data_IF_837389478808
#
_entry.id   IF_837389478808
#
_cell.length_a   1.000
_cell.length_b   1.000
_cell.length_c   1.000
_cell.angle_alpha   90.00
_cell.angle_beta   90.00
_cell.angle_gamma   90.00
#
_symmetry.space_group_name_H-M   'P 1'
#
loop_
_entity.id
_entity.type
_entity.pdbx_description
1 polymer ?
#
# COMPACT_ATOMS: atom_id res chain seq x y z
N UNK A 1 -20.59 25.99 -31.01
CA UNK A 1 -20.32 25.02 -29.47
C UNK A 1 -21.26 25.77 -28.45
N UNK A 2 -22.55 25.49 -28.16
CA UNK A 2 -23.23 25.85 -27.36
C UNK A 2 -22.94 25.78 -25.86
N UNK A 3 -23.64 26.82 -25.10
CA UNK A 3 -23.01 26.84 -23.82
C UNK A 3 -23.79 25.57 -22.50
N UNK A 4 -24.61 24.84 -23.04
CA UNK A 4 -24.91 23.33 -22.82
C UNK A 4 -24.65 22.82 -23.07
N UNK A 5 -23.69 22.52 -23.92
CA UNK A 5 -22.55 21.47 -24.96
C UNK A 5 -21.16 21.52 -23.59
N UNK A 6 -20.53 22.30 -23.02
CA UNK A 6 -19.36 23.04 -22.60
C UNK A 6 -20.11 21.93 -21.10
N UNK A 7 -20.85 23.03 -20.65
CA UNK A 7 -21.57 22.36 -19.27
C UNK A 7 -21.52 20.31 -19.15
N UNK A 8 -22.24 20.13 -20.11
CA UNK A 8 -22.48 18.90 -20.35
C UNK A 8 -20.85 17.67 -20.79
N UNK A 9 -19.48 18.81 -21.28
CA UNK A 9 -18.51 18.17 -21.18
C UNK A 9 -17.75 18.47 -19.99
N UNK A 10 -17.60 19.41 -19.06
CA UNK A 10 -16.78 19.34 -18.18
C UNK A 10 -17.70 18.80 -16.64
N UNK A 11 -18.83 18.33 -16.62
CA UNK A 11 -19.53 17.40 -15.93
C UNK A 11 -19.14 16.22 -16.55
N UNK A 12 -18.57 15.72 -17.26
CA UNK A 12 -18.36 14.19 -17.70
C UNK A 12 -16.58 14.06 -17.53
N UNK A 13 -16.19 14.96 -17.05
CA UNK A 13 -14.36 15.09 -16.76
C UNK A 13 -14.66 15.12 -15.46
N UNK A 14 -15.46 14.98 -14.36
CA UNK A 14 -15.44 15.07 -12.92
C UNK A 14 -16.07 14.08 -12.69
N UNK A 15 -16.03 13.24 -13.31
CA UNK A 15 -15.94 11.57 -12.90
C UNK A 15 -14.79 10.41 -12.87
N UNK A 16 -13.68 11.24 -13.18
CA UNK A 16 -12.44 10.31 -13.09
C UNK A 16 -12.44 10.34 -11.37
N UNK A 17 -12.22 9.32 -10.99
CA UNK A 17 -12.77 8.90 -9.36
C UNK A 17 -11.34 9.28 -9.15
N UNK A 18 -11.26 9.86 -7.65
CA UNK A 18 -10.27 9.51 -7.03
C UNK A 18 -9.25 8.07 -6.80
N UNK A 19 -9.36 7.01 -7.51
CA UNK A 19 -9.05 6.14 -7.31
C UNK A 19 -7.27 5.70 -7.31
N UNK A 20 -6.26 5.44 -6.41
CA UNK A 20 -4.86 4.61 -6.23
C UNK A 20 -4.90 3.93 -7.87
N UNK A 21 -3.51 3.70 -8.57
CA UNK A 21 -3.76 2.99 -9.24
C UNK A 21 -2.69 2.13 -9.04
N UNK A 22 -3.10 0.69 -9.14
CA UNK A 22 -0.97 -0.34 -8.65
C UNK A 22 0.28 0.01 -9.55
N UNK A 23 0.69 0.20 -8.48
CA UNK A 23 2.49 0.41 -8.80
C UNK A 23 3.08 -0.95 -9.10
N UNK A 24 3.63 -1.64 -9.91
CA UNK A 24 4.34 -2.59 -10.31
C UNK A 24 5.29 -2.74 -9.25
N UNK A 25 5.50 -4.05 -9.20
CA UNK A 25 6.72 -4.57 -7.47
C UNK A 25 7.76 -3.70 -8.18
N UNK A 26 8.28 -4.70 -9.24
CA UNK A 26 9.42 -4.11 -10.12
C UNK A 26 9.96 -2.53 -9.88
N UNK A 27 8.71 -2.20 -9.67
CA UNK A 27 9.11 -0.18 -10.40
C UNK A 27 8.62 0.74 -8.92
N UNK A 28 8.07 -0.24 -7.60
CA UNK A 28 7.87 0.54 -6.59
C UNK A 28 9.45 0.89 -6.05
N UNK A 29 9.57 2.10 -5.35
CA UNK A 29 10.62 2.54 -4.87
C UNK A 29 10.20 1.90 -3.50
N UNK A 30 12.20 1.96 -3.19
CA UNK A 30 11.96 1.19 -1.57
C UNK A 30 11.75 1.98 -0.92
N UNK A 31 11.30 2.09 0.29
CA UNK A 31 11.06 2.94 1.65
C UNK A 31 12.42 3.64 2.05
N UNK A 32 12.71 4.63 2.06
CA UNK A 32 13.81 5.51 2.76
C UNK A 32 14.22 4.68 4.49
N UNK A 33 15.26 4.24 4.89
CA UNK A 33 15.37 4.25 6.04
C UNK A 33 15.25 5.23 7.15
N UNK A 34 14.67 6.15 6.51
CA UNK A 34 14.30 7.48 8.23
C UNK A 34 13.28 7.07 8.30
N UNK A 35 12.09 6.32 7.26
CA UNK A 35 10.73 5.92 8.09
C UNK A 35 10.80 4.30 7.77
N UNK A 36 11.82 3.65 7.72
CA UNK A 36 11.52 2.19 8.67
C UNK A 36 11.67 2.20 10.39
N UNK A 37 10.59 1.94 11.02
CA UNK A 37 10.74 1.96 12.34
C UNK A 37 10.74 0.45 13.05
N UNK A 38 11.40 -0.54 12.01
CA UNK A 38 11.58 -1.66 12.73
C UNK A 38 12.65 -2.81 11.52
N UNK A 39 13.83 -2.03 11.92
CA UNK A 39 14.91 -2.36 10.98
C UNK A 39 15.43 -3.69 10.89
N UNK A 40 15.18 -4.39 12.22
CA UNK A 40 15.11 -6.07 12.39
C UNK A 40 14.29 -6.73 11.66
N UNK A 41 13.53 -6.24 11.48
CA UNK A 41 12.32 -7.10 10.56
C UNK A 41 12.41 -7.24 8.69
N UNK A 42 13.80 -6.07 8.28
CA UNK A 42 14.37 -5.95 6.89
C UNK A 42 15.19 -7.06 6.73
N UNK A 43 15.82 -7.66 8.01
CA UNK A 43 17.54 -8.51 7.93
C UNK A 43 16.60 -9.51 7.04
N UNK A 44 17.18 -10.13 6.17
CA UNK A 44 16.96 -11.30 5.83
C UNK A 44 18.01 -12.51 6.79
N UNK A 45 17.01 -13.22 7.22
CA UNK A 45 17.57 -14.56 7.88
C UNK A 45 17.18 -15.82 7.02
N UNK A 46 17.82 -16.79 7.72
CA UNK A 46 17.86 -18.10 7.21
C UNK A 46 15.98 -18.99 7.97
N UNK A 47 15.11 -19.47 7.16
CA UNK A 47 13.73 -19.80 7.47
C UNK A 47 12.86 -19.11 7.12
N UNK A 48 13.12 -17.70 7.14
CA UNK A 48 12.07 -16.62 6.91
C UNK A 48 11.88 -16.52 5.46
N UNK A 49 10.69 -16.43 4.98
CA UNK A 49 9.94 -15.84 3.87
C UNK A 49 9.96 -14.47 3.91
N UNK A 50 9.67 -14.00 2.71
CA UNK A 50 10.00 -12.48 1.95
C UNK A 50 8.49 -11.94 2.08
N UNK A 51 8.23 -10.82 2.24
CA UNK A 51 6.66 -10.27 2.48
C UNK A 51 6.89 -8.88 1.94
N UNK A 52 6.33 -8.26 0.42
CA UNK A 52 6.45 -7.18 0.31
C UNK A 52 5.27 -6.29 0.19
N UNK A 53 4.92 -4.81 0.75
CA UNK A 53 3.92 -4.27 0.29
C UNK A 53 4.12 -3.25 0.05
N UNK A 54 3.82 -2.45 -0.33
CA UNK A 54 3.64 -1.57 -1.63
C UNK A 54 2.24 -0.97 -1.66
N UNK A 55 2.22 0.42 -1.80
CA UNK A 55 1.34 1.19 -1.95
C UNK A 55 1.11 1.68 -3.05
N UNK A 56 -0.04 1.83 -3.81
CA UNK A 56 -0.39 2.38 -5.19
C UNK A 56 -0.21 3.65 -5.17
N UNK A 57 -0.31 4.56 -6.51
CA UNK A 57 0.16 5.57 -6.85
C UNK A 57 -1.02 6.35 -7.00
N UNK A 58 -1.16 7.82 -6.86
CA UNK A 58 -1.98 8.46 -7.34
C UNK A 58 -2.41 9.68 -6.20
N UNK A 59 -3.47 10.83 -6.38
CA UNK A 59 -3.80 11.85 -5.76
C UNK A 59 -4.31 11.59 -4.13
N UNK A 60 -5.11 10.16 -4.27
CA UNK A 60 -6.13 9.72 -3.15
C UNK A 60 -4.98 10.00 -1.97
N UNK A 61 -4.99 10.47 -0.75
CA UNK A 61 -4.38 10.21 0.35
C UNK A 61 -2.80 10.56 0.15
N UNK A 62 -2.21 11.22 -1.32
CA UNK A 62 -1.36 11.89 -1.39
C UNK A 62 -0.36 12.28 -0.34
N UNK A 63 -0.90 13.41 0.39
CA UNK A 63 -0.30 14.03 1.78
C UNK A 63 -0.09 13.03 2.60
N UNK A 64 -0.58 11.73 2.80
CA UNK A 64 -0.17 10.84 3.89
C UNK A 64 0.76 9.90 3.91
N UNK A 65 1.58 9.62 4.38
CA UNK A 65 1.82 7.84 4.18
C UNK A 65 1.32 6.88 4.92
N UNK A 66 1.51 5.49 4.42
CA UNK A 66 0.57 4.33 4.90
C UNK A 66 1.64 3.61 6.05
N UNK A 67 1.63 3.76 7.43
CA UNK A 67 2.12 2.31 8.41
C UNK A 67 1.80 1.12 7.80
N UNK A 68 2.78 0.46 8.10
CA UNK A 68 2.64 -0.85 7.74
C UNK A 68 2.81 -1.87 8.78
N UNK A 69 2.27 -2.81 9.00
CA UNK A 69 2.33 -3.86 10.81
C UNK A 69 2.45 -5.03 9.73
N UNK A 70 3.20 -5.70 11.02
CA UNK A 70 3.26 -7.37 11.26
C UNK A 70 2.98 -8.11 12.19
N UNK A 71 2.10 -8.58 12.40
CA UNK A 71 1.70 -9.62 13.61
C UNK A 71 1.61 -8.19 15.11
N UNK A 72 0.93 -6.99 14.40
CA UNK A 72 0.70 -5.99 15.19
C UNK A 72 2.25 -4.95 15.26
N UNK A 73 3.12 -5.10 15.54
CA UNK A 73 4.32 -4.66 15.01
C UNK A 73 4.85 -3.93 14.23
N UNK A 74 5.06 -2.47 14.11
CA UNK A 74 5.02 -1.53 13.11
C UNK A 74 6.22 -1.79 12.50
N UNK A 75 6.72 -2.04 11.27
CA UNK A 75 7.56 -2.14 10.09
C UNK A 75 8.03 -0.85 9.71
N UNK A 76 7.32 -0.28 8.70
CA UNK A 76 7.77 0.97 8.11
C UNK A 76 5.95 2.45 7.66
N UNK A 77 6.86 2.96 7.36
CA UNK A 77 6.11 3.93 6.49
C UNK A 77 6.09 4.27 5.24
N UNK A 78 4.97 3.97 4.57
CA UNK A 78 5.57 4.21 3.07
C UNK A 78 4.58 5.63 2.34
N UNK A 79 5.24 5.86 1.29
CA UNK A 79 4.73 6.63 1.14
C UNK A 79 3.70 6.54 -0.65
N UNK A 80 2.74 7.13 -1.36
CA UNK A 80 2.66 6.86 -2.79
C UNK A 80 3.76 6.34 -4.04
N UNK A 81 3.85 4.68 -4.17
CA UNK A 81 4.55 4.09 -5.22
C UNK A 81 5.54 3.89 -4.86
N UNK A 82 5.89 3.28 -2.91
CA UNK A 82 6.22 3.20 -2.37
C UNK A 82 6.37 1.39 -2.08
N UNK A 83 7.53 0.81 -1.95
CA UNK A 83 7.37 -0.51 -1.28
C UNK A 83 8.04 -0.95 0.25
N UNK A 84 8.01 -1.58 1.01
CA UNK A 84 8.65 -2.18 2.13
C UNK A 84 8.92 -3.57 1.97
N UNK A 85 10.13 -4.01 2.01
CA UNK A 85 10.37 -5.48 2.02
C UNK A 85 10.91 -5.75 3.38
N UNK A 86 10.04 -6.99 3.78
CA UNK A 86 10.52 -8.06 5.14
C UNK A 86 10.43 -9.19 5.29
N UNK A 87 10.73 -9.47 6.59
CA UNK A 87 10.92 -10.92 6.02
C UNK A 87 10.04 -11.80 7.64
N UNK A 88 9.53 -12.92 7.86
CA UNK A 88 8.46 -12.95 8.56
C UNK A 88 8.62 -14.78 8.60
N UNK A 89 8.56 -15.61 9.58
CA UNK A 89 8.49 -17.02 9.70
C UNK A 89 7.18 -17.62 8.79
N UNK A 90 7.38 -19.11 8.10
CA UNK A 90 6.60 -19.63 7.07
C UNK A 90 5.47 -19.40 8.07
N UNK A 91 4.38 -19.83 7.08
CA UNK A 91 3.00 -19.39 7.69
C UNK A 91 2.08 -18.76 7.73
N UNK A 92 0.83 -18.76 8.35
CA UNK A 92 -0.45 -17.76 8.63
C UNK A 92 0.13 -16.38 9.08
N UNK A 93 0.39 -15.33 8.88
CA UNK A 93 0.76 -14.36 9.35
C UNK A 93 -0.46 -13.12 9.32
N UNK A 94 -0.04 -12.00 10.15
CA UNK A 94 -1.30 -10.85 10.12
C UNK A 94 -0.96 -9.87 9.75
N UNK A 95 -1.05 -9.00 8.42
CA UNK A 95 -0.22 -7.77 7.95
C UNK A 95 -1.69 -6.44 8.23
N UNK A 96 -1.05 -5.28 8.46
CA UNK A 96 -2.01 -4.41 8.53
C UNK A 96 -1.23 -3.22 8.68
N UNK A 97 -2.40 -2.08 7.82
CA UNK A 97 -1.75 -1.09 7.38
C UNK A 97 -3.03 0.02 7.65
N UNK A 98 -2.36 1.66 8.52
CA UNK A 98 -3.11 2.39 8.76
C UNK A 98 -2.59 4.18 7.75
N UNK A 99 -3.51 4.51 7.55
CA UNK A 99 -3.59 5.56 7.25
C UNK A 99 -2.83 6.38 8.81
N UNK A 100 -1.53 7.10 7.88
CA UNK A 100 -0.91 9.04 8.86
C UNK A 100 -1.60 9.98 9.09
N UNK A 101 -1.11 10.75 9.78
CA UNK A 101 -1.31 12.25 9.68
C UNK A 101 -3.00 12.47 10.03
N UNK A 102 -3.51 13.25 8.77
CA UNK A 102 -4.86 13.68 8.99
C UNK A 102 -5.50 13.22 7.55
N UNK A 103 -5.08 12.30 7.20
CA UNK A 103 -5.73 11.39 5.97
C UNK A 103 -6.47 10.43 6.82
N UNK A 104 -7.87 10.06 6.37
CA UNK A 104 -8.89 9.63 6.93
C UNK A 104 -8.36 7.60 6.00
N UNK A 105 -8.73 7.07 7.46
CA UNK A 105 -8.17 5.48 7.00
C UNK A 105 -8.33 4.90 8.52
N UNK A 106 -9.00 4.13 8.71
CA UNK A 106 -8.37 3.28 10.19
C UNK A 106 -7.84 2.25 9.32
N UNK A 107 -7.79 1.15 10.63
CA UNK A 107 -6.51 -0.18 10.84
C UNK A 107 -7.44 -1.00 9.59
N UNK A 108 -6.46 -1.29 8.57
CA UNK A 108 -6.94 -2.49 8.30
C UNK A 108 -6.20 -3.70 8.25
N UNK A 109 -6.86 -5.16 8.15
CA UNK A 109 -6.50 -6.04 7.92
C UNK A 109 -5.95 -6.97 7.14
N UNK A 110 -5.28 -7.89 6.55
CA UNK A 110 -4.82 -8.77 5.56
C UNK A 110 -3.84 -10.19 6.32
N UNK A 111 -4.41 -11.66 6.14
CA UNK A 111 -3.60 -12.82 6.27
C UNK A 111 -3.04 -12.98 5.09
N UNK A 112 -1.85 -13.36 5.56
CA UNK A 112 -0.66 -13.34 4.53
C UNK A 112 -0.13 -14.65 4.74
N UNK A 113 -0.42 -15.53 3.85
CA UNK A 113 0.70 -16.86 3.90
C UNK A 113 2.35 -16.80 2.92
N UNK A 114 2.78 -17.28 4.48
CA UNK A 114 4.15 -16.79 4.23
C UNK A 114 5.22 -17.98 3.76
N UNK A 115 5.48 -17.77 2.69
CA UNK A 115 6.22 -18.99 2.14
C UNK A 115 7.95 -18.70 1.77
N UNK A 116 8.85 -19.46 2.45
CA UNK A 116 10.51 -19.42 1.51
C UNK A 116 10.02 -19.57 0.43
N UNK A 117 9.50 -20.30 -0.94
CA UNK A 117 9.69 -20.43 -1.90
C UNK A 117 9.57 -19.20 -2.84
N UNK A 118 8.72 -18.38 -2.32
CA UNK A 118 7.86 -17.02 -3.03
C UNK A 118 7.52 -15.91 -2.50
N UNK A 119 8.11 -14.63 -2.91
CA UNK A 119 7.36 -13.43 -1.59
C UNK A 119 6.00 -13.90 -1.47
N UNK A 120 5.31 -13.51 -0.67
CA UNK A 120 4.05 -12.79 -0.37
C UNK A 120 4.03 -10.95 -0.73
N UNK A 121 2.88 -10.64 -1.84
CA UNK A 121 2.75 -9.59 -2.19
C UNK A 121 1.85 -8.97 -2.04
N UNK A 122 1.92 -7.54 -1.09
CA UNK A 122 0.24 -6.79 -0.81
C UNK A 122 0.48 -5.45 -1.55
N UNK A 123 -0.55 -5.03 -1.64
CA UNK A 123 -0.98 -3.26 -1.94
C UNK A 123 -1.88 -2.89 -1.12
N UNK A 124 -1.51 -1.56 -0.49
CA UNK A 124 -2.62 -0.83 0.33
C UNK A 124 -2.71 0.32 -0.74
N UNK A 125 -4.17 0.53 -1.00
CA UNK A 125 -4.60 1.62 -1.88
C UNK A 125 -5.69 1.97 -1.46
N UNK A 126 -6.24 3.01 -2.35
CA UNK A 126 -7.67 3.92 -1.79
C UNK A 126 -8.62 3.42 -3.62
N UNK A 127 -9.64 3.12 -3.17
CA UNK A 127 -11.12 3.44 -4.04
C UNK A 127 -11.16 4.46 -4.47
N UNK A 128 -12.27 4.77 -5.40
CA UNK A 128 -12.64 5.59 -5.51
C UNK A 128 -13.63 6.35 -4.58
N UNK A 129 -14.40 5.63 -3.86
CA UNK A 129 -14.80 6.56 -2.81
C UNK A 129 -14.30 6.57 -1.56
N UNK A 130 -12.98 6.48 -1.48
CA UNK A 130 -12.10 6.55 -0.16
C UNK A 130 -11.66 5.63 0.51
N UNK A 131 -12.22 4.18 0.40
CA UNK A 131 -11.65 3.15 0.70
C UNK A 131 -10.66 2.53 0.70
N UNK A 132 -9.81 2.91 2.10
CA UNK A 132 -8.37 2.06 2.17
C UNK A 132 -8.33 0.83 2.60
N UNK A 133 -7.91 0.28 2.06
CA UNK A 133 -7.60 -1.22 1.69
C UNK A 133 -6.05 -1.86 1.50
N UNK A 134 -5.40 -2.89 2.20
CA UNK A 134 -4.36 -3.66 2.15
C UNK A 134 -5.22 -5.28 1.37
N UNK A 135 -4.19 -5.61 0.52
CA UNK A 135 -4.50 -7.24 -0.32
C UNK A 135 -3.78 -7.49 -0.85
N UNK A 136 -4.05 -8.94 -1.25
CA UNK A 136 -2.77 -9.32 -1.65
C UNK A 136 -2.77 -9.74 -3.51
N UNK A 137 -1.85 -8.85 -3.90
CA UNK A 137 -1.52 -8.94 -5.18
C UNK A 137 -0.55 -9.99 -5.88
N UNK A 138 -0.82 -10.40 -7.36
CA UNK A 138 0.24 -10.35 -8.10
C UNK A 138 1.15 -9.58 -9.39
N UNK A 139 0.45 -8.49 -8.87
CA UNK A 139 1.45 -7.16 -9.80
C UNK A 139 2.10 -6.82 -9.49
#
# INVERSE_FOLDING_TARGET
MNARDLLATALLLSLLGCATTPVPTSTARDVPRTRVLNATLLERKEGLGQVVVKRDEGLAASACNSRVFANGTPVAEIAPGEKVTFYLPEGEQMLAAMATGICIGGLVEAKASVSRSRPAVFRISYGSSGEFSIQPTAF
#
